data_IF_017692206321
#
_entry.id   IF_017692206321
#
_cell.length_a   1.000
_cell.length_b   1.000
_cell.length_c   1.000
_cell.angle_alpha   90.00
_cell.angle_beta   90.00
_cell.angle_gamma   90.00
#
_symmetry.space_group_name_H-M   'P 1'
#
loop_
_entity.id
_entity.type
_entity.pdbx_description
1 polymer ?
#
# COMPACT_ATOMS: atom_id res chain seq x y z
N UNK A 1 -10.57 -8.63 -27.22
CA UNK A 1 -11.08 -10.15 -26.98
C UNK A 1 -10.98 -10.76 -28.37
N UNK A 2 -9.79 -11.21 -28.56
CA UNK A 2 -9.07 -12.44 -29.23
C UNK A 2 -8.23 -13.05 -27.89
N UNK A 3 -7.73 -12.90 -26.52
CA UNK A 3 -7.74 -13.31 -25.30
C UNK A 3 -6.41 -14.49 -25.59
N UNK A 4 -5.01 -14.29 -26.01
CA UNK A 4 -3.94 -14.95 -25.74
C UNK A 4 -4.17 -15.02 -25.03
N UNK A 5 -4.22 -16.32 -23.71
CA UNK A 5 -3.86 -16.37 -22.09
C UNK A 5 -2.52 -15.87 -21.66
N UNK A 6 -1.81 -16.34 -22.21
CA UNK A 6 -0.16 -16.36 -22.24
C UNK A 6 0.44 -15.17 -21.62
N UNK A 7 0.21 -14.26 -22.34
CA UNK A 7 0.79 -12.56 -21.51
C UNK A 7 -0.33 -11.50 -20.79
N UNK A 8 -1.73 -11.94 -20.39
CA UNK A 8 -2.33 -10.79 -20.04
C UNK A 8 -1.94 -10.69 -18.59
N UNK A 9 -1.79 -11.80 -17.81
CA UNK A 9 -1.37 -11.70 -16.49
C UNK A 9 -0.14 -11.01 -16.15
N UNK A 10 1.03 -10.99 -17.54
CA UNK A 10 2.26 -10.39 -17.18
C UNK A 10 1.96 -9.03 -17.14
N UNK A 11 0.78 -8.75 -18.52
CA UNK A 11 0.21 -7.10 -18.76
C UNK A 11 -0.10 -6.21 -17.29
N UNK A 12 -1.12 -7.48 -16.63
CA UNK A 12 -2.12 -6.80 -15.60
C UNK A 12 -1.02 -6.93 -14.60
N UNK A 13 0.08 -7.45 -14.27
CA UNK A 13 0.87 -7.39 -13.27
C UNK A 13 1.59 -5.88 -13.45
N UNK A 14 2.71 -5.76 -14.39
CA UNK A 14 2.80 -4.38 -15.08
C UNK A 14 2.40 -2.94 -14.95
N UNK A 15 0.73 -3.27 -15.70
CA UNK A 15 0.34 -2.64 -15.13
C UNK A 15 -0.32 -1.93 -13.78
N UNK A 16 -0.41 -2.87 -13.06
CA UNK A 16 -1.02 -2.34 -11.80
C UNK A 16 0.25 -2.01 -11.12
N UNK A 17 1.33 -2.44 -11.08
CA UNK A 17 2.99 -1.82 -10.35
C UNK A 17 3.08 -0.55 -10.68
N UNK A 18 2.93 -0.36 -11.98
CA UNK A 18 3.02 1.26 -12.44
C UNK A 18 2.17 2.23 -11.81
N UNK A 19 0.51 1.73 -12.13
CA UNK A 19 -0.67 2.72 -11.18
C UNK A 19 -0.18 2.96 -10.27
N UNK A 20 0.25 1.91 -9.65
CA UNK A 20 0.01 2.32 -7.60
C UNK A 20 1.95 2.95 -7.91
N UNK A 21 2.74 2.93 -8.24
CA UNK A 21 4.23 3.77 -8.11
C UNK A 21 3.79 4.95 -8.32
N UNK A 22 2.62 5.25 -10.02
CA UNK A 22 2.31 6.67 -9.64
C UNK A 22 1.89 7.39 -8.66
N UNK A 23 0.99 6.64 -8.54
CA UNK A 23 0.04 6.99 -7.50
C UNK A 23 0.08 7.52 -6.30
N UNK A 24 1.36 6.67 -5.62
CA UNK A 24 1.86 6.60 -4.39
C UNK A 24 3.35 7.36 -4.89
N UNK A 25 3.78 8.20 -5.56
CA UNK A 25 5.11 8.75 -5.57
C UNK A 25 6.12 8.05 -5.88
N UNK A 26 6.00 6.41 -5.95
CA UNK A 26 7.23 5.76 -5.51
C UNK A 26 8.41 6.00 -6.76
N UNK A 27 9.17 6.60 -6.92
CA UNK A 27 10.57 6.62 -7.30
C UNK A 27 11.83 6.18 -7.23
N UNK A 28 11.61 5.09 -6.10
CA UNK A 28 12.81 4.25 -5.34
C UNK A 28 11.82 3.17 -4.28
N UNK A 29 13.22 1.91 -5.10
CA UNK A 29 12.44 0.52 -3.98
C UNK A 29 13.68 0.09 -3.11
N UNK A 30 13.54 -0.12 -1.97
CA UNK A 30 12.07 -0.84 -1.79
C UNK A 30 11.49 0.21 -0.61
N UNK A 31 9.76 0.13 -0.98
CA UNK A 31 9.30 1.33 -0.47
C UNK A 31 7.88 0.50 0.46
N UNK A 32 7.56 1.25 1.48
CA UNK A 32 6.37 0.90 2.18
C UNK A 32 5.32 1.93 2.55
N UNK A 33 4.52 1.68 2.01
CA UNK A 33 3.28 2.76 1.81
C UNK A 33 1.61 2.25 3.21
N UNK A 34 1.73 2.92 3.87
CA UNK A 34 0.65 2.61 5.09
C UNK A 34 -0.70 3.29 4.45
N UNK A 35 -2.12 2.58 4.04
CA UNK A 35 -3.38 3.36 3.96
C UNK A 35 -4.25 2.88 4.48
N UNK A 36 -5.56 3.68 4.91
CA UNK A 36 -6.64 3.45 5.30
C UNK A 36 -7.09 2.82 4.41
N UNK A 37 -8.50 1.55 4.88
CA UNK A 37 -9.40 0.86 3.81
C UNK A 37 -9.99 1.78 2.88
N UNK A 38 -10.31 3.45 3.01
CA UNK A 38 -11.14 4.06 1.82
C UNK A 38 -9.52 4.96 1.13
N UNK A 39 -8.82 4.52 0.94
CA UNK A 39 -7.34 4.44 -0.03
C UNK A 39 -6.59 5.69 0.19
N UNK A 40 -6.64 6.42 1.79
CA UNK A 40 -6.00 7.92 2.21
C UNK A 40 -4.84 6.79 2.30
N UNK A 41 -3.39 8.37 2.87
CA UNK A 41 -2.41 7.44 3.00
C UNK A 41 -2.09 8.13 4.59
N UNK A 42 -1.97 6.97 5.27
CA UNK A 42 -1.56 7.32 6.77
C UNK A 42 -0.01 7.88 6.99
N UNK A 43 0.46 7.07 5.89
CA UNK A 43 2.04 7.38 5.86
C UNK A 43 2.46 7.10 4.30
N UNK A 44 3.53 7.27 3.86
CA UNK A 44 4.36 7.07 2.62
C UNK A 44 5.96 6.88 3.15
N UNK A 45 5.99 6.71 4.27
CA UNK A 45 7.63 6.58 5.38
C UNK A 45 7.51 5.14 6.06
N UNK A 46 7.23 3.99 5.25
CA UNK A 46 6.82 2.93 6.89
C UNK A 46 7.74 1.76 6.86
N UNK A 47 8.64 1.73 5.59
CA UNK A 47 10.24 1.29 5.99
C UNK A 47 10.75 2.19 7.33
N UNK A 48 11.07 3.11 6.56
CA UNK A 48 12.00 3.94 7.76
C UNK A 48 11.18 4.16 9.14
N UNK A 49 10.03 3.97 9.32
CA UNK A 49 9.57 3.76 10.64
C UNK A 49 9.80 2.17 11.51
N UNK A 50 9.61 1.67 10.33
CA UNK A 50 9.91 -0.16 11.12
C UNK A 50 11.68 0.03 11.35
N UNK A 51 12.26 0.34 10.86
CA UNK A 51 13.33 0.36 10.67
C UNK A 51 14.29 1.52 11.95
N UNK A 52 13.25 2.31 12.71
CA UNK A 52 13.53 3.25 13.83
C UNK A 52 12.61 2.75 14.80
N UNK A 53 11.76 2.20 14.71
CA UNK A 53 10.69 2.17 15.88
C UNK A 53 10.12 0.54 16.29
N UNK A 54 10.67 -0.31 15.28
CA UNK A 54 10.08 -1.57 15.36
C UNK A 54 8.71 -1.24 15.13
N UNK A 55 8.31 -2.26 15.88
CA UNK A 55 7.05 -3.08 16.15
C UNK A 55 5.70 -1.62 16.78
N UNK A 56 6.31 -0.52 17.17
CA UNK A 56 6.13 0.33 18.22
C UNK A 56 4.90 1.28 17.07
N UNK A 57 5.58 1.24 15.80
CA UNK A 57 5.12 2.39 14.83
C UNK A 57 3.53 1.24 14.31
N UNK A 58 3.77 0.46 14.32
CA UNK A 58 2.44 -0.81 14.09
C UNK A 58 0.82 0.28 14.68
N UNK A 59 1.05 0.56 16.18
CA UNK A 59 0.33 0.92 16.84
C UNK A 59 -0.12 1.91 16.64
N UNK A 60 0.63 2.92 15.74
CA UNK A 60 0.08 4.63 15.31
C UNK A 60 -0.12 4.44 14.32
N UNK A 61 -0.07 3.78 13.16
CA UNK A 61 -0.71 3.04 11.98
C UNK A 61 -1.71 2.96 12.39
N UNK A 62 -2.13 1.72 13.28
CA UNK A 62 -3.77 1.44 13.64
C UNK A 62 -4.73 2.17 14.56
N UNK A 63 -4.02 3.23 15.01
CA UNK A 63 -4.73 4.27 15.86
C UNK A 63 -5.04 5.09 14.51
N UNK A 64 -4.17 5.75 13.44
CA UNK A 64 -4.35 6.40 12.42
C UNK A 64 -5.59 5.76 11.73
N UNK A 65 -5.46 4.78 11.08
CA UNK A 65 -6.33 3.68 10.78
C UNK A 65 -7.94 3.96 11.03
N UNK A 66 -8.07 4.42 12.22
CA UNK A 66 -9.11 4.31 12.91
C UNK A 66 -9.89 2.72 12.67
N UNK A 67 -9.22 1.50 12.62
CA UNK A 67 -9.37 0.21 12.48
C UNK A 67 -11.05 -0.32 13.29
N UNK A 68 -10.86 -0.05 14.85
CA UNK A 68 -11.75 -0.19 15.40
C UNK A 68 -13.22 0.47 15.52
N UNK A 69 -13.44 1.49 14.90
CA UNK A 69 -14.49 1.98 14.63
C UNK A 69 -15.73 1.76 13.50
N UNK A 70 -14.86 0.53 12.78
CA UNK A 70 -15.89 -0.13 11.63
C UNK A 70 -16.61 -1.37 12.29
N UNK A 71 -16.28 -1.51 13.58
CA UNK A 71 -16.99 -3.25 14.25
C UNK A 71 -17.73 -2.83 15.16
N UNK A 72 -18.51 -1.20 15.38
CA UNK A 72 -19.71 -0.91 15.73
C UNK A 72 -21.29 -1.15 14.95
N UNK A 73 -21.27 -2.35 14.91
CA UNK A 73 -22.65 -2.90 13.85
C UNK A 73 -23.48 -4.08 14.90
#
# INVERSE_FOLDING_TARGET
MDGSPGLDWLRNSLIGSDELKRRYDITAIPRLVILRPNGEVITSKGRKQIRERGLACFQNWVEAAEVFQNFSG
#
